data_IF_903947241385
#
_entry.id   IF_903947241385
#
_cell.length_a   1.000
_cell.length_b   1.000
_cell.length_c   1.000
_cell.angle_alpha   90.00
_cell.angle_beta   90.00
_cell.angle_gamma   90.00
#
_symmetry.space_group_name_H-M   'P 1'
#
loop_
_entity.id
_entity.type
_entity.pdbx_description
1 polymer ?
#
# COMPACT_ATOMS: atom_id res chain seq x y z
N UNK A 1 11.59 3.28 18.46
CA UNK A 1 10.16 3.25 17.86
C UNK A 1 9.49 2.73 18.36
N UNK A 2 8.27 4.09 18.13
CA UNK A 2 6.83 3.39 18.72
C UNK A 2 5.85 2.89 17.30
N UNK A 3 5.13 2.50 17.61
CA UNK A 3 4.28 1.99 16.65
C UNK A 3 3.25 3.30 15.65
N UNK A 4 2.95 3.68 16.89
CA UNK A 4 1.95 5.05 16.69
C UNK A 4 2.90 5.84 16.07
N UNK A 5 4.20 6.21 16.28
CA UNK A 5 5.06 6.92 15.56
C UNK A 5 4.91 6.44 13.85
N UNK A 6 5.70 5.10 13.45
CA UNK A 6 5.26 4.97 12.51
C UNK A 6 3.74 5.03 11.77
N UNK A 7 3.30 4.88 12.18
CA UNK A 7 1.76 5.32 11.94
C UNK A 7 1.29 6.61 11.58
N UNK A 8 2.14 7.67 12.29
CA UNK A 8 1.64 9.30 12.01
C UNK A 8 3.22 9.05 10.95
N UNK A 9 4.19 8.52 10.81
CA UNK A 9 5.10 8.76 9.42
C UNK A 9 4.30 8.33 8.47
N UNK A 10 3.97 7.04 8.69
CA UNK A 10 2.92 6.46 7.24
C UNK A 10 1.73 7.49 6.57
N UNK A 11 1.45 8.49 7.74
CA UNK A 11 0.37 9.14 6.99
C UNK A 11 0.84 10.36 6.13
N UNK A 12 2.33 10.75 6.45
CA UNK A 12 2.81 11.74 5.76
C UNK A 12 3.41 11.05 4.42
N UNK A 13 3.80 10.35 4.40
CA UNK A 13 5.19 9.40 3.32
C UNK A 13 4.73 8.37 3.09
N UNK A 14 3.60 7.32 3.49
CA UNK A 14 3.06 6.36 3.09
C UNK A 14 2.53 6.12 1.67
N UNK A 15 3.00 4.88 1.25
CA UNK A 15 1.83 5.11 0.08
C UNK A 15 1.52 3.13 0.25
N UNK A 16 0.00 2.91 -0.31
CA UNK A 16 -0.44 1.71 -0.66
C UNK A 16 -1.26 1.41 -1.79
N UNK A 17 -0.16 0.67 -2.74
CA UNK A 17 -0.15 0.64 -4.22
C UNK A 17 -0.71 -0.85 -4.26
N UNK A 18 -1.44 -0.69 -5.52
CA UNK A 18 -1.90 -1.85 -6.15
C UNK A 18 -1.86 -1.63 -7.53
N UNK A 19 -0.73 -3.08 -7.77
CA UNK A 19 -0.21 -2.86 -9.78
C UNK A 19 -1.06 -4.34 -9.55
N UNK A 20 -1.28 -4.12 -11.15
CA UNK A 20 -2.03 -4.92 -12.30
C UNK A 20 -1.16 -5.07 -13.49
N UNK A 21 -0.59 -6.26 -13.47
CA UNK A 21 0.58 -6.16 -14.82
C UNK A 21 -0.55 -6.71 -16.06
N UNK A 22 -0.41 -5.72 -17.32
CA UNK A 22 -1.40 -5.45 -18.57
C UNK A 22 -0.91 -7.37 -18.89
N UNK A 23 -0.01 -7.81 -19.23
CA UNK A 23 0.46 -8.71 -20.02
C UNK A 23 0.19 -10.06 -19.49
N UNK A 24 -0.04 -10.23 -17.97
CA UNK A 24 -0.13 -11.56 -17.35
C UNK A 24 -1.46 -11.34 -16.35
N UNK A 25 -2.36 -10.29 -16.09
CA UNK A 25 -3.35 -9.96 -15.23
C UNK A 25 -3.01 -10.45 -13.85
N UNK A 26 -1.90 -10.30 -13.20
CA UNK A 26 -0.52 -10.68 -12.33
C UNK A 26 -1.12 -9.22 -11.54
N UNK A 27 -1.58 -9.58 -10.28
CA UNK A 27 -2.45 -8.57 -8.83
C UNK A 27 -0.88 -8.60 -8.21
N UNK A 28 -0.49 -7.85 -7.75
CA UNK A 28 0.51 -7.42 -6.34
C UNK A 28 0.05 -5.81 -5.86
N UNK A 29 0.46 -6.34 -4.13
CA UNK A 29 0.01 -5.55 -3.62
C UNK A 29 2.02 -4.95 -3.07
N UNK A 30 1.42 -3.54 -2.98
CA UNK A 30 2.98 -2.67 -2.42
C UNK A 30 2.68 -1.96 -1.33
N UNK A 31 3.21 -2.02 0.06
CA UNK A 31 3.17 -0.74 0.87
C UNK A 31 4.79 -0.34 0.31
N UNK A 32 4.74 1.18 0.59
CA UNK A 32 5.89 1.88 0.51
C UNK A 32 6.33 2.79 1.58
N UNK A 33 6.99 2.86 2.42
CA UNK A 33 7.91 4.27 2.70
C UNK A 33 8.99 4.95 2.01
N UNK A 34 8.75 6.42 1.90
CA UNK A 34 10.08 6.60 1.39
C UNK A 34 10.80 7.96 1.68
N UNK A 35 11.90 7.47 1.65
CA UNK A 35 12.68 9.03 2.26
C UNK A 35 14.26 9.10 1.57
N UNK A 36 14.65 10.07 1.68
CA UNK A 36 15.99 10.60 1.60
C UNK A 36 17.28 9.26 1.85
N UNK A 37 18.30 9.30 0.81
CA UNK A 37 19.14 8.27 0.96
C UNK A 37 19.82 8.15 2.62
N UNK A 38 20.28 9.44 2.75
CA UNK A 38 20.60 9.70 4.15
C UNK A 38 20.17 9.05 5.42
N UNK A 39 18.51 8.90 5.26
CA UNK A 39 17.81 8.34 6.35
C UNK A 39 17.60 6.57 6.19
N UNK A 40 19.09 6.08 5.69
CA UNK A 40 18.50 4.71 5.49
C UNK A 40 18.85 3.90 6.68
N UNK A 41 19.27 4.28 7.62
CA UNK A 41 19.55 3.83 9.03
C UNK A 41 18.13 3.68 9.71
N UNK A 42 16.97 4.74 9.25
CA UNK A 42 15.71 5.08 9.72
C UNK A 42 15.19 3.87 9.11
N UNK A 43 14.94 3.60 7.92
CA UNK A 43 14.66 3.14 6.81
C UNK A 43 14.38 1.41 7.41
N UNK A 44 15.83 1.06 7.27
CA UNK A 44 16.56 -0.40 8.42
C UNK A 44 15.78 -0.62 9.40
N UNK A 45 15.54 0.60 10.20
CA UNK A 45 14.89 0.28 11.49
C UNK A 45 13.48 -0.20 11.58
N UNK A 46 12.82 0.07 10.51
CA UNK A 46 11.34 -0.17 10.47
C UNK A 46 11.29 -2.12 9.95
N UNK A 47 12.42 -1.96 9.03
CA UNK A 47 12.84 -4.26 8.78
C UNK A 47 12.43 -4.80 10.26
N UNK A 48 13.84 -4.08 11.06
CA UNK A 48 14.03 -4.51 12.51
C UNK A 48 12.69 -4.56 13.54
N UNK A 49 11.91 -3.98 13.23
CA UNK A 49 11.15 -3.54 14.21
C UNK A 49 9.55 -4.67 13.76
N UNK A 50 9.46 -4.41 12.32
CA UNK A 50 7.93 -5.02 11.94
C UNK A 50 8.53 -6.39 11.30
N UNK A 51 10.06 -6.87 11.13
CA UNK A 51 10.17 -8.23 11.33
C UNK A 51 9.77 -8.63 9.58
N UNK A 52 9.51 -7.59 8.94
CA UNK A 52 9.03 -7.69 7.38
C UNK A 52 9.47 -6.50 6.25
N UNK A 53 9.30 -6.59 5.15
CA UNK A 53 9.62 -5.81 4.13
C UNK A 53 11.21 -5.88 3.68
N UNK A 54 11.92 -4.94 2.84
CA UNK A 54 12.99 -4.85 2.15
C UNK A 54 13.05 -3.60 2.23
N UNK A 55 14.80 -3.01 1.86
CA UNK A 55 14.88 -1.52 1.10
C UNK A 55 15.11 -1.54 -0.30
N UNK A 56 14.79 -0.92 -0.88
CA UNK A 56 15.12 -0.90 -1.86
C UNK A 56 15.83 0.59 -2.19
N UNK A 57 16.53 1.12 -2.70
CA UNK A 57 17.72 2.02 -3.11
C UNK A 57 18.04 2.05 -4.59
N UNK A 58 17.61 3.98 -4.44
CA UNK A 58 17.43 4.56 -6.13
C UNK A 58 18.24 5.53 -6.06
N UNK A 59 19.54 5.24 -6.54
CA UNK A 59 21.33 6.35 -6.30
C UNK A 59 20.72 7.03 -7.37
N UNK A 60 19.73 7.53 -8.01
CA UNK A 60 19.39 8.08 -8.94
C UNK A 60 18.80 9.67 -8.04
N UNK A 61 17.99 9.24 -8.04
CA UNK A 61 17.09 9.98 -7.07
C UNK A 61 17.60 10.07 -5.40
N UNK A 62 18.59 9.84 -4.94
CA UNK A 62 18.74 9.64 -3.53
C UNK A 62 18.31 9.71 -2.83
N UNK A 63 17.14 8.25 -3.21
CA UNK A 63 15.96 7.59 -2.54
C UNK A 63 16.00 6.26 -1.44
N UNK A 64 15.69 6.51 -0.73
CA UNK A 64 15.80 4.89 -0.06
C UNK A 64 14.11 4.36 0.00
N UNK A 65 13.87 3.57 0.02
CA UNK A 65 12.14 2.84 -0.08
C UNK A 65 11.79 1.76 0.91
N UNK A 66 12.01 1.68 2.09
CA UNK A 66 11.38 0.54 2.74
C UNK A 66 9.87 -0.18 1.82
N UNK A 67 9.86 -1.21 1.88
CA UNK A 67 8.50 -2.12 0.67
C UNK A 67 8.63 -3.22 1.25
N UNK A 68 6.70 -3.23 1.75
CA UNK A 68 6.69 -4.95 1.72
C UNK A 68 5.55 -5.00 0.79
N UNK A 69 5.98 -6.15 -0.05
CA UNK A 69 5.18 -6.94 -1.28
C UNK A 69 4.60 -8.43 -0.89
N UNK A 70 5.61 -8.91 0.07
CA UNK A 70 5.11 -10.44 0.48
C UNK A 70 3.60 -10.38 0.86
N UNK A 71 2.29 -11.07 0.08
CA UNK A 71 0.94 -10.93 0.41
C UNK A 71 0.92 -11.39 2.28
N UNK A 72 1.92 -12.07 3.02
CA UNK A 72 1.62 -13.07 3.98
C UNK A 72 2.00 -11.66 5.01
N UNK A 73 3.53 -10.87 4.74
CA UNK A 73 3.82 -9.74 5.79
C UNK A 73 2.43 -8.59 5.61
N UNK A 74 1.62 -8.31 4.62
CA UNK A 74 0.60 -7.69 4.53
C UNK A 74 0.21 -8.09 5.48
N UNK A 75 -0.89 -9.30 5.30
CA UNK A 75 -2.25 -9.79 6.41
C UNK A 75 -1.84 -10.16 7.38
N UNK A 76 -0.54 -10.51 7.41
CA UNK A 76 -0.30 -10.53 8.94
C UNK A 76 0.84 -10.03 9.93
N UNK A 77 0.91 -8.78 9.34
CA UNK A 77 1.82 -7.66 10.19
C UNK A 77 1.33 -6.20 9.93
N UNK A 78 1.12 -6.03 8.19
CA UNK A 78 0.60 -4.61 8.11
C UNK A 78 -0.84 -4.33 8.62
N UNK A 79 -1.13 -5.25 8.02
CA UNK A 79 -2.96 -5.31 8.35
C UNK A 79 -3.07 -5.12 10.13
N UNK A 80 -2.95 -6.18 10.59
CA UNK A 80 -2.76 -6.14 11.83
C UNK A 80 -2.50 -4.58 12.97
N UNK A 81 -0.91 -4.20 12.01
CA UNK A 81 -0.81 -2.87 12.81
C UNK A 81 -1.84 -1.93 12.38
N UNK A 82 -1.84 -1.70 11.57
CA UNK A 82 -3.00 -0.41 10.58
C UNK A 82 -4.06 -0.81 11.50
N UNK A 83 -4.67 -1.30 11.72
CA UNK A 83 -5.99 -2.04 12.82
C UNK A 83 -5.92 -1.50 14.29
N UNK A 84 -4.86 -1.76 14.66
CA UNK A 84 -4.66 -1.52 16.03
C UNK A 84 -4.80 -0.09 15.91
N UNK A 85 -3.59 0.57 15.34
CA UNK A 85 -3.04 1.85 14.94
C UNK A 85 -3.56 2.46 13.93
N UNK A 86 -5.16 2.72 13.97
CA UNK A 86 -6.03 3.92 12.70
C UNK A 86 -5.47 5.23 11.78
N UNK A 87 -4.81 4.72 10.83
CA UNK A 87 -4.95 6.21 9.69
C UNK A 87 -5.79 7.01 9.91
N UNK A 88 -5.93 8.36 9.75
CA UNK A 88 -7.20 9.40 10.53
C UNK A 88 -7.16 10.14 9.39
N UNK A 89 -5.88 10.07 8.51
CA UNK A 89 -6.19 11.11 7.28
C UNK A 89 -7.31 10.30 5.84
N UNK A 90 -7.04 11.18 5.08
CA UNK A 90 -7.91 10.48 3.03
C UNK A 90 -7.06 9.00 3.41
N UNK A 91 -5.61 8.69 3.71
CA UNK A 91 -4.68 7.40 3.84
C UNK A 91 -5.59 6.20 4.00
N UNK A 92 -6.53 6.77 5.01
CA UNK A 92 -7.11 5.39 5.75
C UNK A 92 -7.97 4.54 4.91
N UNK A 93 -8.87 5.81 3.62
CA UNK A 93 -9.50 4.75 2.37
C UNK A 93 -8.75 4.29 1.71
N UNK A 94 -7.58 4.97 1.44
CA UNK A 94 -6.13 4.05 0.44
C UNK A 94 -6.10 2.90 0.96
N UNK A 95 -5.85 2.78 2.94
CA UNK A 95 -5.77 1.60 2.87
C UNK A 95 -6.92 0.59 3.30
N UNK A 96 -7.89 1.25 3.69
CA UNK A 96 -9.45 0.38 3.89
C UNK A 96 -9.07 -0.26 2.11
N UNK A 97 -9.34 0.68 1.23
CA UNK A 97 -9.55 -0.10 -0.18
C UNK A 97 -8.34 -1.40 -0.72
N UNK A 98 -6.68 -1.23 -0.24
CA UNK A 98 -5.71 -1.89 -0.52
C UNK A 98 -6.41 -3.11 0.44
N UNK A 99 -6.59 -3.32 2.16
CA UNK A 99 -7.39 -4.23 2.61
C UNK A 99 -8.32 -5.37 1.81
N UNK A 100 -9.11 -4.76 1.18
CA UNK A 100 -10.06 -5.29 0.49
C UNK A 100 -9.29 -6.32 -0.52
N UNK A 101 -8.38 -5.68 -1.09
CA UNK A 101 -7.67 -6.01 -2.47
C UNK A 101 -6.83 -7.41 -1.87
N UNK A 102 -6.21 -6.93 -0.63
CA UNK A 102 -5.80 -8.09 0.22
C UNK A 102 -6.31 -9.26 0.51
N UNK A 103 -7.71 -9.20 0.79
CA UNK A 103 -8.60 -10.13 1.21
C UNK A 103 -8.67 -10.97 -0.20
N UNK A 104 -9.31 -10.27 -1.06
CA UNK A 104 -9.22 -10.44 -2.65
C UNK A 104 -8.54 -11.49 -3.19
N UNK A 105 -7.47 -11.25 -3.17
CA UNK A 105 -5.89 -12.05 -3.47
C UNK A 105 -5.70 -13.52 -2.44
N UNK A 106 -5.94 -13.03 -0.77
CA UNK A 106 -5.69 -14.21 -0.28
C UNK A 106 -6.87 -15.27 -0.17
N UNK A 107 -8.14 -14.82 -0.47
CA UNK A 107 -9.19 -15.85 -1.19
C UNK A 107 -9.17 -16.50 -2.18
N UNK A 108 -7.58 -15.76 -3.30
CA UNK A 108 -7.49 -16.37 -4.82
C UNK A 108 -9.00 -15.97 -5.65
N UNK A 109 -9.47 -15.06 -5.42
CA UNK A 109 -10.82 -14.05 -6.36
C UNK A 109 -9.85 -13.56 -7.14
N UNK A 110 -8.88 -12.89 -6.95
CA UNK A 110 -7.58 -12.30 -8.45
C UNK A 110 -7.97 -13.06 -9.31
N UNK A 111 -7.74 -15.00 -8.99
CA UNK A 111 -7.59 -15.27 -10.28
C UNK A 111 -8.59 -15.48 -11.28
N UNK A 112 -9.95 -15.13 -10.85
CA UNK A 112 -11.47 -15.16 -12.00
C UNK A 112 -11.45 -13.64 -12.15
N UNK A 113 -12.19 -13.70 -13.50
CA UNK A 113 -11.91 -12.52 -14.29
C UNK A 113 -12.91 -11.93 -13.37
N UNK A 114 -14.15 -12.06 -13.02
CA UNK A 114 -14.73 -11.61 -11.71
C UNK A 114 -14.04 -10.55 -10.75
N UNK A 115 -13.69 -11.41 -9.83
CA UNK A 115 -12.54 -11.04 -8.95
C UNK A 115 -11.70 -9.93 -9.28
N UNK A 116 -11.23 -10.47 -10.63
CA UNK A 116 -10.33 -9.34 -11.27
C UNK A 116 -10.80 -7.87 -11.43
N UNK A 117 -11.88 -8.02 -12.42
CA UNK A 117 -12.65 -6.65 -12.67
C UNK A 117 -12.65 -6.08 -11.19
N UNK A 118 -13.69 -6.70 -10.43
CA UNK A 118 -13.62 -5.99 -8.68
C UNK A 118 -12.38 -5.42 -8.24
N UNK A 119 -11.04 -5.87 -8.70
CA UNK A 119 -9.87 -5.33 -8.13
C UNK A 119 -9.50 -3.95 -8.77
N UNK A 120 -9.58 -3.96 -10.21
CA UNK A 120 -9.85 -2.74 -11.26
C UNK A 120 -10.72 -1.72 -10.76
N UNK A 121 -12.14 -2.44 -10.33
CA UNK A 121 -13.04 -1.56 -10.19
C UNK A 121 -12.70 -0.42 -8.65
N UNK A 122 -12.12 -0.95 -7.75
CA UNK A 122 -12.00 -0.28 -6.46
C UNK A 122 -10.27 0.43 -6.40
N UNK A 123 -9.20 -0.42 -7.28
CA UNK A 123 -8.35 0.63 -7.83
C UNK A 123 -8.19 2.10 -8.59
N UNK A 124 -9.39 1.91 -9.15
CA UNK A 124 -9.91 2.90 -9.71
C UNK A 124 -10.27 4.16 -9.09
N UNK A 125 -10.61 3.74 -7.87
CA UNK A 125 -10.84 5.18 -6.85
C UNK A 125 -9.80 5.36 -5.62
N UNK A 126 -8.77 4.93 -5.92
CA UNK A 126 -7.66 4.92 -5.15
C UNK A 126 -6.50 6.32 -5.27
N UNK A 127 -6.30 6.54 -4.21
CA UNK A 127 -4.84 7.89 -4.06
C UNK A 127 -5.45 9.21 -4.62
N UNK A 128 -4.68 9.60 -5.48
CA UNK A 128 -4.70 10.85 -6.57
C UNK A 128 -6.35 10.52 -7.46
N UNK A 129 -6.96 9.73 -7.53
CA UNK A 129 -8.29 9.52 -8.49
C UNK A 129 -9.44 9.53 -7.62
N UNK A 130 -8.94 9.65 -6.10
CA UNK A 130 -10.04 9.66 -5.09
C UNK A 130 -11.19 10.81 -5.36
N UNK A 131 -12.30 11.03 -5.74
CA UNK A 131 -13.29 11.86 -5.69
C UNK A 131 -13.63 12.67 -7.11
N UNK A 132 -11.86 12.21 -8.56
CA UNK A 132 -11.92 12.54 -9.53
C UNK A 132 -13.62 11.55 -10.36
N UNK A 133 -13.74 10.61 -9.43
CA UNK A 133 -15.13 9.70 -10.44
C UNK A 133 -16.73 10.48 -10.38
N UNK A 134 -16.49 11.29 -9.11
CA UNK A 134 -17.68 11.40 -8.74
C UNK A 134 -17.70 13.27 -9.15
N UNK A 135 -16.70 14.09 -9.96
CA UNK A 135 -16.57 15.33 -10.88
C UNK A 135 -17.02 14.71 -12.24
N UNK A 136 -16.76 13.57 -12.86
CA UNK A 136 -17.19 12.98 -14.03
C UNK A 136 -18.29 13.09 -14.14
N UNK A 137 -19.01 11.98 -13.49
CA UNK A 137 -20.61 11.39 -13.13
C UNK A 137 -21.05 12.90 -12.90
N UNK A 138 -21.13 14.07 -12.18
CA UNK A 138 -21.59 15.00 -12.51
C UNK A 138 -21.72 16.12 -14.03
N UNK A 139 -20.53 15.78 -14.90
CA UNK A 139 -20.61 16.69 -16.22
C UNK A 139 -21.83 15.57 -17.40
N UNK A 140 -22.17 15.00 -17.13
CA UNK A 140 -23.35 14.43 -18.00
C UNK A 140 -24.67 14.06 -17.51
#
# INVERSE_FOLDING_TARGET
>A
MDFSWLVGFTEGDGSFLVQIRDDTNKVSLRFTLTQHLRDTGLMNSFIQKLKCGTLQIDYDKFAVYFVVTKLTDITDKLIPLFNKYPLQGTKRLDYADFVKIAELMKNKAHLTKEGLDQIRQIKAGMNRKRGLTELESKKK
#
